data_IF_048412214110
#
_entry.id   IF_048412214110
#
_cell.length_a   1.000
_cell.length_b   1.000
_cell.length_c   1.000
_cell.angle_alpha   90.00
_cell.angle_beta   90.00
_cell.angle_gamma   90.00
#
_symmetry.space_group_name_H-M   'P 1'
#
loop_
_entity.id
_entity.type
_entity.pdbx_description
1 polymer ?
#
# COMPACT_ATOMS: atom_id res chain seq x y z
N UNK A 1 16.95 29.30 -0.23
CA UNK A 1 16.60 28.09 0.60
C UNK A 1 15.36 27.30 -0.04
N UNK A 2 15.54 25.83 -0.41
CA UNK A 2 14.57 24.88 -0.71
C UNK A 2 14.02 24.51 0.68
N UNK A 3 12.70 24.34 1.06
CA UNK A 3 11.35 23.62 1.99
C UNK A 3 11.71 22.08 1.50
N UNK A 4 12.51 21.26 2.14
CA UNK A 4 11.95 19.88 1.04
C UNK A 4 11.64 19.17 3.14
N UNK A 5 10.70 18.05 2.47
CA UNK A 5 9.66 17.02 2.98
C UNK A 5 10.05 15.65 3.04
N UNK A 6 10.86 14.97 3.94
CA UNK A 6 10.91 13.32 4.12
C UNK A 6 9.79 12.73 5.11
N UNK A 7 8.94 12.07 4.39
CA UNK A 7 7.64 11.36 5.13
C UNK A 7 8.38 10.07 5.10
N UNK A 8 8.59 9.68 6.21
CA UNK A 8 8.74 8.15 6.65
C UNK A 8 8.01 7.75 7.46
N UNK A 9 7.19 6.33 6.28
CA UNK A 9 6.08 5.80 7.08
C UNK A 9 6.55 4.22 7.21
N UNK A 10 6.07 4.33 8.32
CA UNK A 10 6.63 2.49 9.30
C UNK A 10 5.34 1.83 9.67
N UNK A 11 4.92 1.20 8.16
CA UNK A 11 3.48 0.12 8.23
C UNK A 11 3.57 -0.41 9.33
N UNK A 12 2.48 -0.13 10.23
CA UNK A 12 2.27 -1.27 11.12
C UNK A 12 2.78 -1.06 12.57
N UNK A 13 3.33 0.43 12.97
CA UNK A 13 4.59 0.87 13.69
C UNK A 13 3.87 0.26 14.87
N UNK A 14 2.48 1.16 15.48
CA UNK A 14 2.36 0.92 16.53
C UNK A 14 1.72 -0.38 17.06
N UNK A 15 2.08 -0.46 18.71
CA UNK A 15 1.92 -1.58 18.85
C UNK A 15 1.21 -1.41 20.65
N UNK A 16 0.95 -2.71 20.96
CA UNK A 16 0.37 -2.35 22.95
C UNK A 16 1.77 -3.21 23.77
N UNK A 17 1.69 -3.00 24.64
CA UNK A 17 2.26 -3.30 26.10
C UNK A 17 2.42 -4.99 25.86
N UNK A 18 3.70 -5.74 26.01
CA UNK A 18 3.56 -7.19 25.77
C UNK A 18 3.75 -7.47 27.09
N UNK A 19 2.83 -8.38 27.65
CA UNK A 19 3.06 -8.75 28.76
C UNK A 19 4.33 -9.18 29.47
N UNK A 20 4.96 -10.17 28.60
CA UNK A 20 6.66 -10.43 28.95
C UNK A 20 7.52 -9.13 28.80
N UNK A 21 7.26 -8.31 28.78
CA UNK A 21 8.39 -7.67 28.15
C UNK A 21 7.99 -6.20 29.24
N UNK A 22 6.91 -5.98 29.58
CA UNK A 22 6.34 -4.61 30.43
C UNK A 22 6.53 -3.82 29.22
N UNK A 23 6.55 -3.27 28.25
CA UNK A 23 6.61 -2.18 27.55
C UNK A 23 6.22 -2.99 26.02
N UNK A 24 5.90 -1.52 25.24
CA UNK A 24 5.76 -1.73 23.30
C UNK A 24 7.55 -2.19 22.90
N UNK A 25 7.14 -2.79 21.29
CA UNK A 25 8.30 -3.19 20.96
C UNK A 25 9.25 -1.64 20.45
N UNK A 26 8.45 -1.12 20.52
CA UNK A 26 8.85 0.65 20.28
C UNK A 26 9.80 1.29 21.64
N UNK A 27 9.58 0.75 22.90
CA UNK A 27 10.02 0.96 24.60
C UNK A 27 10.92 0.26 24.37
N UNK A 28 11.12 -0.94 23.67
CA UNK A 28 12.03 -1.84 23.85
C UNK A 28 13.22 -1.82 22.75
N UNK A 29 13.18 -1.40 21.70
CA UNK A 29 14.21 -1.36 20.48
C UNK A 29 15.01 0.12 21.18
N UNK A 30 16.22 -0.49 20.26
CA UNK A 30 17.51 0.91 20.44
C UNK A 30 17.20 1.44 19.09
N UNK A 31 16.50 2.53 19.30
CA UNK A 31 16.34 4.01 18.27
C UNK A 31 16.56 5.01 18.54
N UNK A 32 17.92 5.35 18.46
CA UNK A 32 18.81 6.89 19.16
C UNK A 32 18.47 7.87 18.12
N UNK A 33 18.35 7.41 16.81
CA UNK A 33 17.95 8.54 16.09
C UNK A 33 16.74 8.92 15.57
N UNK A 34 15.66 8.23 16.04
CA UNK A 34 14.48 7.99 16.62
C UNK A 34 14.28 8.94 17.74
N UNK A 35 14.65 8.82 18.41
CA UNK A 35 14.08 9.40 19.75
C UNK A 35 15.12 10.89 19.79
N UNK A 36 16.46 10.96 19.35
CA UNK A 36 16.62 12.46 18.87
C UNK A 36 15.59 13.55 18.09
N UNK A 37 15.20 12.62 16.85
CA UNK A 37 13.95 13.29 16.04
C UNK A 37 12.93 13.88 16.95
N UNK A 38 11.88 12.81 17.41
CA UNK A 38 11.31 13.66 18.80
C UNK A 38 11.57 14.44 19.70
N UNK A 39 12.55 14.32 20.42
CA UNK A 39 13.28 15.10 21.44
C UNK A 39 13.57 16.96 20.84
N UNK A 40 13.83 17.12 18.95
CA UNK A 40 14.24 17.93 18.68
C UNK A 40 13.23 18.65 17.72
N UNK A 41 11.53 17.92 18.11
CA UNK A 41 10.53 17.56 17.15
C UNK A 41 9.38 18.13 17.81
N UNK A 42 8.64 18.28 17.34
CA UNK A 42 7.03 18.11 17.86
C UNK A 42 5.79 17.07 17.45
N UNK A 43 5.78 16.27 18.76
CA UNK A 43 5.36 14.97 18.75
C UNK A 43 3.48 15.02 19.06
N UNK A 44 3.28 13.77 18.89
CA UNK A 44 1.84 13.38 19.49
C UNK A 44 1.14 12.14 19.15
N UNK A 45 0.22 11.54 19.49
CA UNK A 45 -0.71 10.52 18.95
C UNK A 45 -1.81 10.91 17.88
N UNK A 46 -1.31 9.74 16.49
CA UNK A 46 -2.05 9.62 15.49
C UNK A 46 -2.90 9.11 15.46
N UNK A 47 -4.63 9.37 15.27
CA UNK A 47 -5.22 8.33 14.74
C UNK A 47 -5.53 8.45 12.81
N UNK A 48 -4.66 7.31 12.20
CA UNK A 48 -4.65 7.67 10.92
C UNK A 48 -5.89 7.92 9.63
N UNK A 49 -6.95 7.45 10.15
CA UNK A 49 -8.49 7.86 10.06
C UNK A 49 -8.96 8.48 10.78
N UNK A 50 -9.68 7.50 11.93
CA UNK A 50 -10.51 8.40 12.99
C UNK A 50 -10.04 7.37 14.22
N UNK A 51 -10.25 7.86 15.36
CA UNK A 51 -10.40 7.16 16.97
C UNK A 51 -11.08 5.62 16.72
N UNK A 52 -10.93 5.05 17.25
CA UNK A 52 -11.50 3.52 16.91
C UNK A 52 -11.62 2.40 15.95
N UNK A 53 -10.95 3.21 14.81
CA UNK A 53 -10.72 2.62 13.24
C UNK A 53 -9.93 1.54 13.52
N UNK A 54 -9.73 0.43 12.95
CA UNK A 54 -8.34 -0.01 12.53
C UNK A 54 -9.02 -0.27 11.24
N UNK A 55 -7.77 0.69 10.95
CA UNK A 55 -8.04 1.12 9.22
C UNK A 55 -6.85 0.16 8.75
N UNK A 56 -7.15 -0.07 7.14
CA UNK A 56 -6.40 -0.39 6.24
C UNK A 56 -5.30 0.32 5.78
N UNK A 57 -4.09 0.22 4.92
CA UNK A 57 -3.11 1.15 4.80
C UNK A 57 -3.46 2.01 3.71
N UNK A 58 -4.38 1.02 2.97
CA UNK A 58 -5.19 2.29 1.80
C UNK A 58 -5.90 3.34 2.11
N UNK A 59 -6.43 3.14 3.21
CA UNK A 59 -7.58 4.35 3.32
C UNK A 59 -6.74 5.67 4.74
N UNK A 60 -5.95 4.89 5.22
CA UNK A 60 -4.78 5.68 5.91
C UNK A 60 -3.78 5.93 4.77
N UNK A 61 -3.42 5.79 4.11
CA UNK A 61 -2.77 6.48 3.29
C UNK A 61 -3.14 7.71 2.93
N UNK A 62 -4.25 7.10 2.43
CA UNK A 62 -5.35 8.49 1.44
C UNK A 62 -5.72 9.77 2.54
N UNK A 63 -5.87 9.34 3.96
CA UNK A 63 -6.23 10.27 4.49
C UNK A 63 -4.81 11.04 5.40
N UNK A 64 -3.49 10.50 5.26
CA UNK A 64 -2.61 11.07 5.73
C UNK A 64 -1.87 11.95 4.67
N UNK A 65 -2.26 12.25 3.20
CA UNK A 65 -1.92 12.46 2.88
C UNK A 65 -2.91 13.67 1.89
N UNK A 66 -4.17 13.63 3.22
CA UNK A 66 -5.11 14.96 2.94
C UNK A 66 -6.23 14.70 2.32
N UNK A 67 -6.70 13.49 1.65
CA UNK A 67 -7.94 12.78 1.04
C UNK A 67 -8.64 11.95 1.79
N UNK A 68 -10.15 12.86 2.14
CA UNK A 68 -11.14 11.92 2.56
C UNK A 68 -11.42 10.51 2.22
N UNK A 69 -10.86 8.87 3.05
CA UNK A 69 -10.99 8.19 2.44
C UNK A 69 -12.75 7.85 2.05
N UNK A 70 -13.34 7.88 2.77
CA UNK A 70 -14.85 8.13 2.67
C UNK A 70 -15.72 8.75 1.57
N UNK A 71 -14.79 10.14 1.22
CA UNK A 71 -15.16 10.40 -0.23
C UNK A 71 -14.36 9.61 -1.57
N UNK A 72 -13.55 9.54 -1.45
CA UNK A 72 -12.49 9.50 -2.36
C UNK A 72 -11.84 7.75 -2.85
N UNK A 73 -12.00 6.47 -1.97
CA UNK A 73 -11.95 5.54 -1.41
C UNK A 73 -13.10 4.72 -2.81
N UNK A 74 -12.50 3.89 -3.63
CA UNK A 74 -13.42 3.36 -4.42
C UNK A 74 -12.60 2.15 -4.71
N UNK A 75 -12.20 1.24 -3.86
CA UNK A 75 -11.78 -0.44 -3.64
C UNK A 75 -10.24 0.17 -4.33
N UNK A 76 -9.53 -1.47 -3.46
CA UNK A 76 -7.95 -1.64 -3.51
C UNK A 76 -8.01 -1.79 -5.14
N UNK A 77 -8.20 -2.20 -6.56
CA UNK A 77 -8.22 -3.10 -7.41
C UNK A 77 -7.41 -1.92 -8.66
N UNK A 78 -7.95 -0.72 -8.07
CA UNK A 78 -7.68 0.62 -9.01
C UNK A 78 -6.32 0.63 -8.74
N UNK A 79 -6.08 0.76 -7.27
CA UNK A 79 -4.51 1.08 -6.49
C UNK A 79 -3.70 -0.38 -6.91
N UNK A 80 -3.85 -1.25 -6.60
CA UNK A 80 -3.13 -2.61 -7.39
C UNK A 80 -2.63 -2.82 -8.41
N UNK A 81 -3.49 -2.37 -9.59
CA UNK A 81 -3.38 -2.55 -10.73
C UNK A 81 -2.27 -1.40 -11.17
N UNK A 82 -2.72 0.15 -11.21
CA UNK A 82 -1.78 1.07 -11.07
C UNK A 82 -0.27 0.71 -10.54
N UNK A 83 -0.30 -0.03 -9.26
CA UNK A 83 1.03 0.22 -8.83
C UNK A 83 1.56 -1.55 -9.50
N UNK A 84 1.18 -2.09 -10.17
CA UNK A 84 1.73 -3.27 -10.96
C UNK A 84 1.95 -3.21 -12.24
N UNK A 85 1.87 -1.53 -12.92
CA UNK A 85 2.09 -0.96 -13.95
C UNK A 85 1.01 -0.70 -14.71
N UNK A 86 -0.02 -1.16 -14.65
CA UNK A 86 -1.05 -0.87 -15.51
C UNK A 86 -1.22 1.01 -15.97
N UNK A 87 -1.68 1.40 -16.92
CA UNK A 87 -2.19 2.20 -17.00
C UNK A 87 -3.62 2.84 -16.93
N UNK A 88 -3.74 3.70 -16.08
CA UNK A 88 -5.55 4.12 -15.33
C UNK A 88 -5.87 5.59 -15.89
N UNK A 89 -6.80 5.22 -16.81
CA UNK A 89 -7.32 6.93 -16.57
C UNK A 89 -8.97 6.85 -15.85
N UNK A 90 -9.79 8.09 -15.15
CA UNK A 90 -11.01 8.14 -15.18
C UNK A 90 -11.83 7.85 -15.61
N UNK A 91 -12.43 6.20 -14.98
CA UNK A 91 -13.79 5.89 -15.08
C UNK A 91 -13.32 4.39 -15.94
N UNK A 92 -12.24 3.89 -16.15
CA UNK A 92 -11.48 2.56 -15.47
C UNK A 92 -11.73 2.32 -14.43
N UNK A 93 -12.38 0.62 -14.16
CA UNK A 93 -12.04 -0.09 -13.32
C UNK A 93 -11.46 -1.00 -13.75
N UNK A 94 -10.83 -1.76 -12.17
CA UNK A 94 -9.88 -2.53 -12.22
C UNK A 94 -9.93 -3.11 -10.93
N UNK A 95 -9.55 -4.44 -10.79
CA UNK A 95 -9.32 -5.58 -9.83
C UNK A 95 -8.10 -6.25 -9.53
N UNK A 96 -8.09 -6.33 -8.23
CA UNK A 96 -6.71 -7.31 -7.47
C UNK A 96 -6.76 -8.88 -7.68
N UNK A 97 -6.72 -9.37 -8.75
CA UNK A 97 -6.85 -10.61 -8.86
C UNK A 97 -5.61 -11.72 -8.56
N UNK A 98 -5.96 -12.79 -8.31
CA UNK A 98 -5.44 -13.99 -8.05
C UNK A 98 -5.35 -14.67 -9.38
N UNK A 99 -4.58 -15.93 -9.77
CA UNK A 99 -3.94 -16.70 -10.80
C UNK A 99 -4.79 -17.92 -9.31
N UNK A 100 -5.73 -18.89 -9.89
CA UNK A 100 -6.30 -19.97 -9.00
C UNK A 100 -6.37 -20.99 -9.85
N UNK A 101 -6.92 -22.25 -9.28
CA UNK A 101 -7.50 -23.38 -10.08
C UNK A 101 -8.98 -23.93 -9.72
N UNK A 102 -9.40 -23.78 -10.74
CA UNK A 102 -11.06 -24.18 -10.58
C UNK A 102 -11.19 -25.63 -11.47
N UNK A 103 -11.88 -26.76 -10.56
CA UNK A 103 -12.62 -27.77 -11.32
C UNK A 103 -13.55 -27.22 -12.09
N UNK A 104 -13.81 -27.13 -13.82
CA UNK A 104 -14.68 -26.83 -14.37
C UNK A 104 -16.41 -27.73 -13.97
N UNK A 105 -16.02 -28.80 -14.49
CA UNK A 105 -17.10 -29.78 -14.46
C UNK A 105 -17.90 -29.49 -12.69
N UNK A 106 -17.59 -29.50 -11.88
CA UNK A 106 -18.27 -28.85 -10.82
C UNK A 106 -18.56 -27.67 -10.16
N UNK A 107 -17.69 -26.59 -11.04
CA UNK A 107 -17.72 -25.35 -11.03
C UNK A 107 -16.79 -24.59 -9.03
N UNK A 108 -15.88 -25.46 -8.39
CA UNK A 108 -15.59 -25.12 -7.66
C UNK A 108 -14.34 -24.75 -7.39
N UNK A 109 -13.94 -23.48 -6.85
CA UNK A 109 -12.48 -23.33 -6.30
C UNK A 109 -11.74 -23.92 -6.15
N UNK A 110 -11.08 -24.91 -6.10
CA UNK A 110 -10.02 -25.84 -5.82
C UNK A 110 -8.84 -25.26 -4.57
N UNK A 111 -8.20 -23.82 -5.40
CA UNK A 111 -7.32 -23.93 -4.75
C UNK A 111 -7.45 -21.85 -5.10
N UNK A 112 -7.82 -21.03 -4.07
CA UNK A 112 -8.04 -19.64 -4.76
C UNK A 112 -6.36 -19.06 -5.00
N UNK A 113 -5.06 -20.02 -5.27
CA UNK A 113 -3.82 -19.49 -5.02
C UNK A 113 -3.31 -20.89 -6.09
N UNK A 114 -2.57 -20.42 -7.05
CA UNK A 114 -2.79 -21.64 -7.96
C UNK A 114 -1.06 -22.21 -7.57
N UNK A 115 -0.73 -21.55 -6.93
CA UNK A 115 1.12 -21.82 -6.56
C UNK A 115 1.02 -20.53 -5.43
N UNK A 116 1.96 -20.21 -4.76
CA UNK A 116 2.48 -19.17 -4.11
C UNK A 116 4.41 -18.53 -5.21
N UNK A 117 4.73 -19.53 -5.09
CA UNK A 117 5.78 -19.97 -6.22
C UNK A 117 5.53 -20.11 -7.30
N UNK A 118 5.41 -18.86 -8.08
CA UNK A 118 4.85 -19.15 -9.77
C UNK A 118 5.66 -19.21 -10.76
N UNK A 119 7.28 -19.18 -10.15
CA UNK A 119 8.28 -19.71 -10.91
C UNK A 119 8.91 -18.84 -12.10
N UNK A 120 8.30 -17.41 -12.11
CA UNK A 120 8.48 -16.62 -13.36
C UNK A 120 6.97 -17.10 -14.29
N UNK A 121 6.82 -17.63 -14.35
CA UNK A 121 4.86 -17.92 -14.99
C UNK A 121 4.01 -16.92 -15.06
N UNK A 122 4.50 -15.98 -13.74
CA UNK A 122 3.10 -14.79 -13.67
C UNK A 122 3.10 -13.90 -14.90
N UNK A 123 4.32 -13.57 -15.47
CA UNK A 123 4.45 -12.37 -16.31
C UNK A 123 3.51 -13.18 -17.99
N UNK A 124 4.31 -14.75 -18.27
CA UNK A 124 3.83 -15.11 -19.40
C UNK A 124 2.10 -15.43 -19.36
N UNK A 125 1.65 -15.92 -18.04
CA UNK A 125 0.23 -15.92 -18.11
C UNK A 125 -0.74 -14.52 -18.37
N UNK A 126 -0.07 -13.40 -17.76
CA UNK A 126 -0.81 -12.38 -18.15
C UNK A 126 -0.64 -11.83 -19.41
N UNK A 127 0.47 -12.11 -19.80
CA UNK A 127 0.55 -11.69 -21.30
C UNK A 127 -0.52 -12.71 -22.40
N UNK A 128 -0.46 -13.73 -22.12
CA UNK A 128 -1.25 -14.54 -22.60
C UNK A 128 -3.10 -14.07 -22.99
N UNK A 129 -3.06 -13.26 -21.34
CA UNK A 129 -4.78 -12.35 -20.78
C UNK A 129 -4.53 -11.39 -21.33
N UNK A 130 -3.60 -10.50 -21.36
CA UNK A 130 -3.08 -8.95 -22.02
C UNK A 130 -4.33 -8.79 -23.24
N UNK A 131 -5.04 -7.98 -23.48
CA UNK A 131 -5.71 -7.74 -24.85
C UNK A 131 -7.01 -9.12 -25.52
N UNK A 132 -7.25 -9.64 -24.43
CA UNK A 132 -8.09 -10.76 -24.22
C UNK A 132 -9.72 -9.76 -25.05
N UNK A 133 -10.53 -10.18 -25.71
CA UNK A 133 -11.59 -9.93 -26.71
C UNK A 133 -13.22 -10.30 -25.73
N UNK A 134 -13.76 -9.36 -25.72
CA UNK A 134 -15.25 -10.03 -24.93
C UNK A 134 -16.11 -9.77 -26.12
N UNK A 135 -16.95 -11.09 -26.88
CA UNK A 135 -17.69 -10.39 -27.80
C UNK A 135 -18.45 -9.68 -27.75
N UNK A 136 -19.03 -10.02 -26.34
CA UNK A 136 -20.56 -9.47 -26.20
C UNK A 136 -20.05 -7.82 -26.20
N UNK A 137 -19.25 -7.38 -26.01
CA UNK A 137 -18.77 -6.06 -25.32
C UNK A 137 -17.39 -5.32 -26.57
N UNK A 138 -17.78 -5.24 -27.41
CA UNK A 138 -16.33 -4.68 -27.94
C UNK A 138 -15.69 -3.57 -28.63
N UNK A 139 -16.38 -2.63 -27.59
CA UNK A 139 -16.08 -1.50 -27.30
C UNK A 139 -15.49 -1.10 -25.83
N UNK A 140 -14.83 -2.39 -25.16
CA UNK A 140 -14.05 -2.54 -24.45
C UNK A 140 -12.57 -3.26 -23.86
N UNK A 141 -11.91 -3.12 -23.52
CA UNK A 141 -10.81 -3.72 -23.64
C UNK A 141 -10.17 -4.03 -22.22
N UNK A 142 -9.40 -4.60 -22.36
CA UNK A 142 -9.13 -5.75 -21.12
C UNK A 142 -7.54 -5.50 -21.41
N UNK A 143 -6.94 -5.46 -20.02
CA UNK A 143 -5.32 -5.56 -19.70
C UNK A 143 -4.77 -6.02 -18.13
N UNK A 144 -3.80 -6.83 -18.48
CA UNK A 144 -3.78 -7.45 -17.70
C UNK A 144 -2.09 -7.60 -17.12
N UNK A 145 -1.72 -6.92 -15.89
CA UNK A 145 -0.20 -7.17 -15.25
C UNK A 145 0.27 -8.42 -13.99
N UNK A 146 1.08 -8.55 -14.59
CA UNK A 146 1.25 -9.35 -12.96
C UNK A 146 2.09 -8.34 -11.86
N UNK A 147 2.00 -8.95 -10.94
CA UNK A 147 1.69 -7.96 -9.82
C UNK A 147 3.09 -8.94 -9.09
N UNK A 148 3.23 -9.97 -8.30
CA UNK A 148 3.95 -10.53 -7.54
C UNK A 148 2.97 -11.57 -7.10
N UNK A 149 3.74 -12.92 -6.82
CA UNK A 149 3.47 -14.63 -6.52
C UNK A 149 2.37 -14.59 -7.78
N UNK A 150 1.49 -15.06 -7.19
CA UNK A 150 0.10 -15.96 -7.69
C UNK A 150 -0.61 -14.47 -8.34
N UNK A 151 -0.34 -13.16 -8.05
CA UNK A 151 -0.72 -12.16 -7.93
C UNK A 151 -1.16 -11.18 -9.54
N UNK A 152 -2.10 -10.72 -9.94
CA UNK A 152 -1.88 -10.07 -11.07
C UNK A 152 -3.35 -8.66 -11.26
N UNK A 153 -3.26 -7.50 -11.73
CA UNK A 153 -3.87 -6.68 -11.57
C UNK A 153 -4.96 -7.23 -13.13
N UNK A 154 -6.09 -6.77 -13.23
CA UNK A 154 -6.89 -6.56 -14.45
C UNK A 154 -7.67 -5.23 -14.76
N UNK A 155 -7.53 -4.66 -15.52
CA UNK A 155 -8.13 -3.44 -15.96
C UNK A 155 -9.34 -3.80 -16.94
N UNK A 156 -10.09 -2.75 -17.18
CA UNK A 156 -11.52 -2.98 -17.91
C UNK A 156 -11.42 -1.49 -18.91
N UNK A 157 -11.21 -1.39 -19.65
CA UNK A 157 -11.66 0.39 -20.09
C UNK A 157 -12.50 0.69 -21.32
N UNK A 158 -13.82 1.18 -21.17
CA UNK A 158 -14.71 1.02 -22.28
C UNK A 158 -15.40 2.38 -21.62
N UNK A 159 -17.24 2.46 -22.17
CA UNK A 159 -17.84 2.89 -21.61
C UNK A 159 -18.87 2.70 -20.90
N UNK A 160 -19.47 3.25 -19.52
CA UNK A 160 -20.38 3.21 -18.70
C UNK A 160 -20.25 2.20 -17.57
N UNK A 161 -18.79 1.81 -17.35
CA UNK A 161 -18.42 0.85 -16.16
C UNK A 161 -18.73 1.79 -15.10
N UNK A 162 -18.63 0.48 -14.09
CA UNK A 162 -19.13 1.50 -12.20
C UNK A 162 -18.44 0.22 -11.68
N UNK A 163 -17.68 0.42 -10.81
CA UNK A 163 -17.49 -0.40 -9.34
C UNK A 163 -18.30 -0.52 -8.45
N UNK A 164 -19.58 -0.41 -8.73
CA UNK A 164 -20.77 -0.98 -8.09
C UNK A 164 -21.58 -2.52 -8.40
N UNK A 165 -19.90 -3.50 -8.22
CA UNK A 165 -20.54 -4.24 -8.47
C UNK A 165 -19.50 -5.53 -7.59
N UNK A 166 -19.92 -6.97 -7.14
CA UNK A 166 -19.34 -7.56 -7.02
C UNK A 166 -17.77 -8.24 -7.57
N UNK A 167 -17.29 -9.39 -6.96
CA UNK A 167 -16.45 -9.96 -7.48
C UNK A 167 -16.55 -11.36 -7.99
N UNK A 168 -16.06 -12.65 -8.46
CA UNK A 168 -15.67 -13.85 -8.80
C UNK A 168 -15.13 -14.73 -8.13
N UNK A 169 -14.44 -14.22 -6.68
CA UNK A 169 -13.79 -14.79 -6.03
C UNK A 169 -14.59 -15.41 -4.74
N UNK A 170 -14.95 -16.75 -4.34
CA UNK A 170 -15.26 -17.27 -3.16
C UNK A 170 -14.98 -17.18 -1.86
N UNK A 171 -14.01 -16.30 -1.92
CA UNK A 171 -12.80 -15.59 -0.65
C UNK A 171 -12.68 -17.24 0.20
N UNK A 172 -12.66 -18.65 -0.28
CA UNK A 172 -13.07 -19.53 0.72
C UNK A 172 -12.58 -20.37 -0.69
N UNK A 173 -11.19 -21.65 -0.13
CA UNK A 173 -10.80 -23.01 -1.12
C UNK A 173 -12.48 -23.18 -1.24
N UNK A 174 -12.08 -24.57 -2.17
CA UNK A 174 -13.50 -25.26 -2.23
C UNK A 174 -14.54 -25.22 -2.01
N UNK A 175 -15.21 -23.69 -2.42
CA UNK A 175 -16.37 -23.22 -3.00
C UNK A 175 -16.28 -23.25 -4.45
N UNK A 176 -18.03 -22.74 -4.60
CA UNK A 176 -17.74 -22.67 -5.95
C UNK A 176 -17.88 -20.75 -6.45
N UNK A 177 -16.75 -21.28 -7.80
CA UNK A 177 -16.92 -19.26 -8.48
C UNK A 177 -18.04 -18.76 -8.28
N UNK A 178 -17.90 -17.42 -7.88
CA UNK A 178 -18.93 -16.64 -7.51
C UNK A 178 -19.53 -15.87 -8.76
N UNK A 179 -20.75 -15.87 -8.82
CA UNK A 179 -20.86 -14.64 -10.28
C UNK A 179 -20.88 -13.38 -10.19
N UNK A 180 -20.15 -12.64 -10.73
CA UNK A 180 -20.40 -11.14 -10.35
C UNK A 180 -21.61 -10.30 -10.46
N UNK A 181 -22.51 -10.06 -9.21
CA UNK A 181 -23.51 -8.74 -9.57
C UNK A 181 -23.30 -8.61 -9.36
N UNK A 182 -24.40 -7.20 -9.68
CA UNK A 182 -24.23 -5.60 -9.20
C UNK A 182 -24.79 -5.29 -7.79
N UNK A 183 -24.09 -4.60 -7.28
CA UNK A 183 -24.48 -4.36 -5.58
C UNK A 183 -25.52 -3.29 -6.07
N UNK A 184 -25.77 -2.65 -6.82
CA UNK A 184 -26.99 -1.15 -6.99
C UNK A 184 -28.03 -1.74 -8.48
N UNK A 185 -28.94 -1.39 -8.31
CA UNK A 185 -30.08 -1.45 -9.29
C UNK A 185 -29.54 -0.72 -10.38
N UNK A 186 -28.76 -0.59 -11.29
CA UNK A 186 -28.82 0.65 -11.88
C UNK A 186 -27.93 0.10 -13.22
N UNK A 187 -28.10 1.06 -14.35
CA UNK A 187 -28.05 -0.41 -15.82
C UNK A 187 -26.86 -0.81 -16.41
N UNK A 188 -25.67 0.34 -15.70
CA UNK A 188 -24.21 0.54 -15.81
C UNK A 188 -23.82 -0.49 -14.50
N UNK A 189 -24.34 -0.85 -13.40
CA UNK A 189 -24.14 -2.08 -12.79
C UNK A 189 -24.52 -3.36 -13.12
N UNK A 190 -25.65 -3.49 -13.75
CA UNK A 190 -26.22 -4.68 -14.63
C UNK A 190 -24.97 -5.16 -15.57
N UNK A 191 -25.20 -4.29 -16.60
CA UNK A 191 -24.19 -4.43 -17.64
C UNK A 191 -22.44 -4.37 -17.32
N UNK A 192 -22.04 -3.86 -16.63
CA UNK A 192 -20.45 -4.49 -15.85
C UNK A 192 -20.33 -5.59 -15.72
N UNK A 193 -21.49 -6.09 -14.55
CA UNK A 193 -21.82 -7.29 -13.86
C UNK A 193 -21.98 -8.51 -14.77
N UNK A 194 -22.39 -8.40 -16.24
CA UNK A 194 -22.39 -9.10 -17.14
C UNK A 194 -21.10 -9.33 -17.96
N UNK A 195 -20.46 -7.97 -18.24
CA UNK A 195 -19.13 -7.93 -18.78
C UNK A 195 -17.90 -8.87 -18.21
N UNK A 196 -18.30 -8.78 -16.41
CA UNK A 196 -16.60 -9.14 -15.62
C UNK A 196 -17.49 -10.98 -15.82
N UNK A 197 -18.62 -11.13 -15.60
CA UNK A 197 -18.96 -12.56 -15.66
C UNK A 197 -18.81 -13.37 -17.12
N UNK A 198 -18.60 -12.78 -18.86
CA UNK A 198 -17.70 -12.71 -19.82
C UNK A 198 -16.26 -12.75 -19.86
N UNK A 199 -15.97 -11.52 -18.65
CA UNK A 199 -14.44 -11.81 -18.66
C UNK A 199 -14.01 -12.83 -17.98
N UNK A 200 -14.43 -13.65 -17.03
CA UNK A 200 -13.84 -14.64 -16.49
C UNK A 200 -13.82 -15.83 -17.55
N UNK A 201 -15.14 -15.96 -18.22
CA UNK A 201 -15.30 -17.31 -18.81
C UNK A 201 -13.85 -17.26 -20.17
N UNK A 202 -14.05 -15.80 -20.67
CA UNK A 202 -12.60 -15.89 -21.55
C UNK A 202 -11.55 -16.33 -20.86
N UNK A 203 -11.18 -15.56 -20.03
CA UNK A 203 -10.11 -16.22 -18.95
C UNK A 203 -9.60 -17.55 -19.27
N UNK A 204 -10.80 -18.39 -18.73
CA UNK A 204 -10.90 -19.33 -18.15
C UNK A 204 -10.64 -20.26 -19.77
N UNK A 205 -11.45 -19.90 -21.07
CA UNK A 205 -10.89 -20.34 -22.26
C UNK A 205 -9.24 -20.42 -22.13
N UNK A 206 -8.68 -19.00 -22.42
CA UNK A 206 -7.45 -18.71 -22.92
C UNK A 206 -6.62 -19.55 -21.95
N UNK A 207 -6.44 -19.76 -20.53
CA UNK A 207 -5.68 -20.29 -19.44
C UNK A 207 -5.96 -21.87 -19.54
N UNK A 208 -7.01 -22.44 -20.21
CA UNK A 208 -7.40 -24.03 -20.04
C UNK A 208 -6.38 -24.84 -21.25
N UNK A 209 -5.96 -23.58 -22.19
CA UNK A 209 -5.52 -24.69 -23.63
C UNK A 209 -4.23 -23.96 -23.22
N UNK A 210 -3.63 -22.85 -22.39
CA UNK A 210 -2.23 -22.69 -22.23
C UNK A 210 -1.24 -23.69 -21.80
N UNK A 211 -0.26 -24.08 -22.78
CA UNK A 211 1.00 -24.64 -22.77
C UNK A 211 1.51 -25.37 -21.18
N UNK A 212 1.48 -24.15 -20.73
CA UNK A 212 1.97 -23.95 -18.89
C UNK A 212 1.33 -24.73 -18.17
N UNK A 213 -0.27 -24.86 -18.22
CA UNK A 213 -1.05 -25.71 -17.14
C UNK A 213 -0.87 -26.79 -18.00
N UNK A 214 -0.63 -27.41 -18.86
CA UNK A 214 -0.45 -28.95 -19.19
C UNK A 214 0.91 -29.48 -18.81
N UNK A 215 1.81 -28.40 -18.98
CA UNK A 215 3.41 -28.69 -18.28
C UNK A 215 3.13 -28.84 -16.37
N UNK A 216 1.98 -28.00 -15.79
CA UNK A 216 2.06 -27.85 -14.80
C UNK A 216 1.51 -29.26 -14.28
N UNK A 217 0.59 -29.80 -14.62
CA UNK A 217 -0.52 -30.98 -15.02
C UNK A 217 0.34 -32.26 -14.78
N UNK A 218 1.17 -32.24 -15.66
CA UNK A 218 2.45 -33.25 -15.41
C UNK A 218 3.61 -33.04 -14.61
N UNK A 219 3.49 -32.08 -14.59
CA UNK A 219 4.85 -31.69 -12.82
C UNK A 219 3.98 -32.13 -11.40
N UNK A 220 2.49 -32.67 -11.82
CA UNK A 220 1.97 -33.30 -10.30
C UNK A 220 2.00 -31.68 -9.30
N UNK A 221 1.36 -30.80 -10.37
CA UNK A 221 1.29 -29.28 -9.34
C UNK A 221 -0.39 -28.40 -10.08
N UNK A 222 -1.03 -27.78 -9.45
CA UNK A 222 -2.39 -27.72 -9.54
C UNK A 222 -1.96 -26.54 -10.93
N UNK A 223 -3.00 -26.90 -12.00
CA UNK A 223 -3.05 -25.61 -13.27
C UNK A 223 -3.61 -24.09 -12.75
N UNK A 224 -3.06 -23.30 -13.20
CA UNK A 224 -3.52 -21.88 -13.26
C UNK A 224 -4.39 -21.63 -14.47
N UNK A 225 -5.63 -22.02 -14.38
CA UNK A 225 -6.51 -21.85 -15.37
C UNK A 225 -7.97 -21.28 -15.34
N UNK A 226 -7.87 -19.94 -14.05
CA UNK A 226 -8.84 -18.92 -13.44
C UNK A 226 -7.95 -18.21 -12.57
N UNK A 227 -8.80 -16.85 -13.01
CA UNK A 227 -8.36 -15.65 -12.22
C UNK A 227 -9.40 -15.29 -11.54
N UNK A 228 -9.21 -14.87 -10.34
CA UNK A 228 -10.30 -14.79 -9.52
C UNK A 228 -10.33 -13.20 -9.42
N UNK A 229 -10.91 -12.49 -10.21
CA UNK A 229 -11.69 -11.05 -10.02
C UNK A 229 -12.22 -10.95 -9.17
N UNK A 230 -11.37 -9.64 -7.69
CA UNK A 230 -12.52 -9.25 -6.27
C UNK A 230 -11.57 -7.59 -6.35
N UNK A 231 -12.19 -7.00 -5.42
CA UNK A 231 -11.69 -5.55 -5.07
C UNK A 231 -12.12 -4.63 -5.94
N UNK A 232 -13.27 -4.79 -6.57
CA UNK A 232 -13.32 -3.90 -7.88
C UNK A 232 -13.07 -2.77 -7.01
N UNK A 233 -12.69 -1.43 -8.47
CA UNK A 233 -12.17 -0.36 -7.68
C UNK A 233 -12.07 0.57 -9.46
N UNK A 234 -12.76 1.68 -9.36
CA UNK A 234 -12.57 2.57 -10.22
C UNK A 234 -11.18 3.32 -10.32
N UNK A 235 -10.55 4.01 -11.32
CA UNK A 235 -9.19 5.11 -10.95
C UNK A 235 -10.15 6.30 -10.95
N UNK A 236 -9.75 6.89 -9.37
CA UNK A 236 -10.76 8.11 -9.35
C UNK A 236 -10.29 9.67 -9.73
N UNK A 237 -10.45 10.68 -9.86
CA UNK A 237 -10.03 11.83 -10.70
C UNK A 237 -10.24 12.59 -8.88
N UNK A 238 -9.07 13.20 -8.16
CA UNK A 238 -8.83 13.65 -7.56
C UNK A 238 -7.45 14.77 -7.85
N UNK A 239 -7.48 16.06 -7.29
CA UNK A 239 -6.82 16.79 -7.28
C UNK A 239 -5.10 16.13 -6.50
N UNK A 240 -4.38 16.42 -7.39
CA UNK A 240 -2.89 16.14 -7.40
C UNK A 240 -1.98 16.62 -5.96
N UNK A 241 -1.60 16.17 -5.44
CA UNK A 241 -0.62 16.96 -4.17
C UNK A 241 0.12 18.37 -4.43
N UNK A 242 0.62 18.09 -5.99
CA UNK A 242 1.13 19.73 -6.49
C UNK A 242 0.06 20.41 -6.94
N UNK A 243 -1.22 20.29 -6.93
CA UNK A 243 -2.62 21.14 -7.15
C UNK A 243 -2.48 21.62 -5.66
N UNK A 244 -2.92 20.88 -5.15
CA UNK A 244 -3.52 20.78 -3.54
C UNK A 244 -2.36 21.44 -3.16
N UNK A 245 -0.73 21.41 -2.57
CA UNK A 245 0.21 21.60 -1.58
C UNK A 245 1.27 22.76 -2.78
N UNK A 246 1.40 22.86 -4.05
CA UNK A 246 2.24 23.68 -4.45
C UNK A 246 3.72 22.49 -4.06
N UNK A 247 3.56 21.37 -4.40
CA UNK A 247 4.85 20.69 -3.75
C UNK A 247 4.67 19.55 -5.15
N UNK A 248 6.17 19.49 -5.58
CA UNK A 248 6.62 18.23 -6.79
C UNK A 248 6.97 17.00 -5.40
N UNK A 249 6.02 15.93 -5.57
CA UNK A 249 6.55 14.78 -4.57
C UNK A 249 6.63 13.19 -5.70
N UNK A 250 7.73 12.79 -4.62
CA UNK A 250 8.11 11.13 -4.98
C UNK A 250 7.92 10.34 -4.17
N UNK A 251 7.65 9.32 -4.62
CA UNK A 251 7.42 7.75 -3.69
C UNK A 251 7.90 6.72 -4.14
N UNK A 252 8.24 6.43 -2.69
CA UNK A 252 9.16 4.89 -2.75
C UNK A 252 8.55 3.96 -1.59
N UNK A 253 7.60 3.28 -2.42
CA UNK A 253 6.95 1.76 -2.24
C UNK A 253 6.80 1.00 -2.89
N UNK A 254 7.44 0.12 -2.19
CA UNK A 254 7.33 -1.46 -3.57
C UNK A 254 5.78 -2.32 -2.85
N UNK A 255 5.07 -2.29 -2.29
CA UNK A 255 3.77 -2.32 -2.16
C UNK A 255 3.11 -1.89 -3.26
N UNK A 256 2.47 -2.38 -5.00
CA UNK A 256 1.55 -2.05 -5.38
C UNK A 256 0.38 -1.14 -5.09
N UNK A 257 -0.20 -1.57 -3.81
CA UNK A 257 -1.17 -0.43 -3.51
C UNK A 257 -0.95 0.86 -2.84
N UNK A 258 0.64 1.05 -2.38
CA UNK A 258 0.68 1.92 -1.84
C UNK A 258 1.23 3.07 -3.15
N UNK A 259 2.36 2.22 -3.91
CA UNK A 259 2.44 3.22 -5.12
C UNK A 259 1.53 3.11 -6.23
N UNK A 260 0.45 2.67 -6.14
CA UNK A 260 -0.61 2.85 -6.85
C UNK A 260 -1.62 4.33 -6.13
N UNK A 261 -1.42 3.81 -5.25
CA UNK A 261 -2.32 5.50 -4.52
C UNK A 261 -1.61 6.81 -4.55
N UNK A 262 -0.39 6.18 -4.18
CA UNK A 262 0.69 7.33 -4.84
C UNK A 262 0.87 8.03 -6.18
N UNK A 263 0.47 7.54 -7.47
CA UNK A 263 0.29 7.51 -8.50
C UNK A 263 -1.13 8.26 -8.85
N UNK A 264 -2.10 7.62 -8.01
CA UNK A 264 -3.18 8.54 -7.91
C UNK A 264 -3.61 9.91 -7.67
N UNK A 265 -2.52 10.22 -6.49
CA UNK A 265 -2.56 11.29 -6.42
C UNK A 265 -1.21 12.35 -6.56
N UNK A 266 -0.78 12.06 -8.08
CA UNK A 266 0.50 12.26 -8.71
C UNK A 266 1.80 12.39 -7.69
N UNK A 267 2.27 11.65 -7.69
CA UNK A 267 3.13 11.04 -6.82
C UNK A 267 4.07 10.42 -7.84
N UNK A 268 5.37 10.87 -8.31
CA UNK A 268 6.45 9.81 -8.98
C UNK A 268 6.43 8.78 -8.41
N UNK A 269 6.52 7.84 -8.69
CA UNK A 269 6.62 6.35 -8.10
C UNK A 269 8.68 6.04 -8.47
N UNK A 270 9.28 6.04 -7.53
CA UNK A 270 10.75 6.20 -7.81
C UNK A 270 10.81 4.23 -7.38
N UNK A 271 11.42 3.64 -8.55
CA UNK A 271 11.88 2.23 -8.34
C UNK A 271 13.66 2.23 -7.82
N UNK A 272 13.65 1.60 -7.01
CA UNK A 272 14.76 1.40 -5.99
C UNK A 272 14.97 -0.04 -6.06
N UNK A 273 16.43 -0.37 -6.38
CA UNK A 273 16.58 -1.50 -6.44
C UNK A 273 17.11 -2.26 -5.29
N UNK A 274 16.46 -3.73 -4.90
CA UNK A 274 16.53 -4.12 -3.77
C UNK A 274 15.50 -3.87 -2.17
N UNK A 275 14.43 -2.61 -2.97
CA UNK A 275 13.86 -1.69 -1.80
C UNK A 275 12.28 -2.57 -2.16
N UNK A 276 11.79 -4.52 -1.48
CA UNK A 276 10.78 -4.87 -0.87
C UNK A 276 10.23 -4.40 -0.63
N UNK A 277 9.14 -5.05 -0.43
CA UNK A 277 8.21 -5.17 0.41
C UNK A 277 7.60 -6.11 1.56
N UNK A 278 8.98 -6.61 2.03
CA UNK A 278 9.13 -7.61 2.98
C UNK A 278 10.06 -7.32 3.69
N UNK A 279 10.98 -8.67 4.77
CA UNK A 279 11.91 -8.57 5.40
C UNK A 279 13.32 -8.46 4.59
N UNK A 280 13.60 -8.55 3.35
CA UNK A 280 14.67 -8.50 2.50
C UNK A 280 15.09 -7.13 2.36
N UNK A 281 13.97 -5.97 2.25
CA UNK A 281 14.04 -4.94 1.79
C UNK A 281 15.41 -4.25 2.00
N UNK A 282 16.11 -3.83 1.76
CA UNK A 282 17.58 -2.84 1.16
C UNK A 282 16.99 -1.58 2.19
N UNK A 283 17.61 -1.09 3.47
CA UNK A 283 17.07 0.06 3.99
C UNK A 283 18.06 0.87 3.06
N UNK A 284 19.62 0.48 3.18
CA UNK A 284 20.39 1.38 2.62
C UNK A 284 20.12 2.61 0.84
N UNK A 285 19.58 1.27 0.44
CA UNK A 285 18.89 1.62 -1.04
C UNK A 285 17.89 2.27 -0.66
N UNK A 286 17.04 2.18 -0.06
CA UNK A 286 15.71 3.10 0.31
C UNK A 286 16.40 4.68 1.06
N UNK A 287 17.55 4.75 1.84
CA UNK A 287 18.25 5.73 2.83
C UNK A 287 18.46 6.71 1.25
N UNK A 288 19.63 6.24 0.58
CA UNK A 288 20.50 6.68 -0.45
C UNK A 288 19.38 7.44 -1.95
N UNK A 289 18.03 6.40 -1.70
CA UNK A 289 17.06 7.09 -2.97
C UNK A 289 16.31 8.13 -2.67
N UNK A 290 15.83 8.29 -1.10
CA UNK A 290 15.54 9.39 -0.92
C UNK A 290 16.36 10.97 -0.73
N UNK A 291 17.83 10.74 -0.11
CA UNK A 291 18.41 11.56 -0.01
C UNK A 291 18.79 11.96 -1.47
N UNK A 292 19.12 11.25 -2.88
CA UNK A 292 18.95 11.37 -3.98
C UNK A 292 17.98 12.14 -4.47
N UNK A 293 16.76 11.85 -4.38
CA UNK A 293 15.78 12.32 -5.05
C UNK A 293 14.58 13.80 -4.31
N UNK A 294 15.36 14.36 -3.04
CA UNK A 294 15.09 15.23 -2.18
C UNK A 294 15.70 16.13 -2.89
N UNK A 295 16.79 16.01 -3.70
CA UNK A 295 17.62 17.28 -4.11
C UNK A 295 16.55 17.85 -5.49
N UNK A 296 16.13 17.28 -5.93
CA UNK A 296 14.94 17.35 -7.22
C UNK A 296 13.25 17.53 -7.18
N UNK A 297 13.13 17.43 -5.55
CA UNK A 297 11.21 17.17 -4.96
C UNK A 297 11.14 17.79 -4.06
N UNK A 298 10.13 18.52 -3.40
CA UNK A 298 9.71 19.12 -2.26
C UNK A 298 9.29 18.11 -1.64
N UNK A 299 8.71 17.26 -1.42
CA UNK A 299 7.85 16.14 -0.61
C UNK A 299 8.40 14.70 -1.24
N UNK A 300 8.90 13.88 -0.24
CA UNK A 300 9.37 12.35 -0.24
C UNK A 300 8.72 11.54 0.45
N UNK A 301 8.26 10.62 -0.02
CA UNK A 301 7.02 9.68 0.92
C UNK A 301 8.11 8.63 0.65
N UNK A 302 8.53 7.86 1.86
CA UNK A 302 8.77 6.90 1.90
C UNK A 302 8.57 5.70 2.74
N UNK A 303 7.98 4.46 2.15
CA UNK A 303 7.22 3.68 2.53
C UNK A 303 7.78 2.22 3.04
N UNK A 304 7.90 1.57 4.06
CA UNK A 304 8.68 0.61 4.95
C UNK A 304 7.63 -0.59 5.44
N UNK A 305 7.56 -1.39 4.60
CA UNK A 305 6.65 -2.80 5.44
C UNK A 305 7.05 -3.34 6.59
N UNK A 306 7.83 -3.98 6.53
CA UNK A 306 8.63 -5.07 7.27
C UNK A 306 8.25 -5.25 8.80
N UNK A 307 8.10 -4.21 9.29
CA UNK A 307 7.50 -3.68 10.48
C UNK A 307 6.28 -4.14 10.52
N UNK A 308 5.13 -3.92 9.74
CA UNK A 308 3.94 -5.17 9.94
C UNK A 308 3.67 -5.98 9.38
N UNK A 309 4.66 -6.64 8.70
CA UNK A 309 4.82 -8.47 8.60
C UNK A 309 5.18 -8.81 9.60
N UNK A 310 6.17 -8.36 10.49
CA UNK A 310 6.71 -9.05 11.90
C UNK A 310 5.09 -8.78 12.66
N UNK A 311 4.35 -8.03 12.63
CA UNK A 311 3.32 -7.52 13.77
C UNK A 311 2.18 -9.22 13.23
N UNK A 312 1.68 -9.38 12.08
CA UNK A 312 1.24 -10.31 11.20
C UNK A 312 1.94 -11.31 11.49
N UNK A 313 3.26 -11.95 11.69
CA UNK A 313 3.56 -13.14 12.25
C UNK A 313 3.67 -13.00 13.29
N UNK A 314 3.42 -12.20 14.45
CA UNK A 314 3.33 -12.05 16.24
C UNK A 314 4.84 -12.67 16.30
N UNK A 315 5.66 -11.12 15.66
CA UNK A 315 6.90 -11.91 16.05
C UNK A 315 8.17 -11.00 16.51
N UNK A 316 7.64 -10.52 17.66
CA UNK A 316 8.16 -9.25 18.16
C UNK A 316 9.69 -9.17 18.13
N UNK A 317 10.79 -10.20 18.21
CA UNK A 317 11.80 -10.32 18.01
C UNK A 317 12.03 -9.26 16.90
N UNK A 318 11.86 -9.85 15.71
CA UNK A 318 11.73 -9.19 14.43
C UNK A 318 11.06 -7.40 14.34
N UNK A 319 9.64 -7.62 14.83
CA UNK A 319 9.62 -6.12 14.73
C UNK A 319 10.51 -5.35 15.73
N UNK A 320 11.04 -5.20 16.56
CA UNK A 320 12.07 -4.65 17.57
C UNK A 320 13.33 -4.65 16.74
N UNK A 321 13.78 -5.83 15.66
CA UNK A 321 15.02 -5.57 15.10
C UNK A 321 14.51 -4.41 13.34
N UNK A 322 13.49 -4.58 12.93
CA UNK A 322 13.40 -3.82 11.90
C UNK A 322 13.13 -2.72 12.51
N UNK A 323 12.52 -1.84 13.68
CA UNK A 323 12.77 -0.69 13.75
C UNK A 323 13.77 -0.04 14.56
N UNK A 324 15.09 -1.18 14.98
CA UNK A 324 16.53 -0.93 14.61
C UNK A 324 16.96 -0.77 13.66
N UNK A 325 16.51 -1.20 12.75
CA UNK A 325 17.30 -0.93 11.12
C UNK A 325 17.06 0.18 10.34
N UNK A 326 15.36 0.70 10.93
CA UNK A 326 14.73 2.12 10.22
C UNK A 326 15.76 3.20 11.13
N UNK A 327 15.60 2.37 12.47
CA UNK A 327 16.47 4.19 13.18
C UNK A 327 17.91 4.20 12.34
N UNK A 328 18.79 3.11 12.03
CA UNK A 328 20.06 3.18 11.22
C UNK A 328 19.66 3.88 9.95
N UNK A 329 18.96 3.41 9.47
CA UNK A 329 18.52 3.97 7.66
C UNK A 329 18.53 5.46 8.19
N UNK A 330 17.58 5.97 8.89
CA UNK A 330 17.32 7.23 9.30
C UNK A 330 18.18 8.04 10.02
N UNK A 331 19.69 8.03 10.73
CA UNK A 331 21.05 8.05 11.45
C UNK A 331 21.90 8.49 9.47
N UNK A 332 21.90 7.97 8.28
CA UNK A 332 21.65 7.61 7.65
C UNK A 332 21.15 8.82 6.62
N UNK A 333 20.12 9.10 6.27
CA UNK A 333 19.20 9.97 5.91
C UNK A 333 19.53 11.80 6.43
N UNK A 334 19.56 11.28 8.18
CA UNK A 334 19.56 12.65 8.71
C UNK A 334 21.05 13.14 8.85
N UNK A 335 22.38 11.94 8.16
CA UNK A 335 23.65 12.48 8.67
C UNK A 335 23.59 13.33 6.93
N UNK A 336 23.68 12.69 5.68
CA UNK A 336 23.27 13.39 4.61
C UNK A 336 22.72 14.79 4.60
N UNK A 337 21.54 14.57 5.10
CA UNK A 337 20.65 15.91 4.41
C UNK A 337 21.11 17.08 5.35
N UNK A 338 21.60 16.71 6.74
CA UNK A 338 22.60 17.88 7.81
C UNK A 338 23.70 18.85 7.18
N UNK A 339 24.55 18.42 5.87
CA UNK A 339 25.61 18.62 4.86
C UNK A 339 24.98 19.35 4.04
N UNK A 340 23.89 19.45 3.84
CA UNK A 340 23.13 20.22 2.70
C UNK A 340 23.23 21.92 3.71
N UNK A 341 23.65 22.67 3.00
CA UNK A 341 23.53 23.87 3.27
C UNK A 341 22.41 24.67 2.66
N UNK A 342 21.81 24.59 1.71
CA UNK A 342 21.11 25.32 0.71
C UNK A 342 19.70 24.79 0.46
N UNK A 343 19.19 23.68 1.44
CA UNK A 343 18.35 23.43 1.69
C UNK A 343 17.76 23.02 3.08
N UNK A 344 16.07 23.16 3.65
CA UNK A 344 15.99 23.22 5.00
C UNK A 344 14.82 22.15 4.56
N UNK A 345 15.33 20.71 5.48
CA UNK A 345 14.94 19.45 5.44
C UNK A 345 14.41 19.21 7.02
N UNK A 346 12.70 19.07 6.53
CA UNK A 346 11.95 18.71 7.32
C UNK A 346 11.81 17.08 7.61
N UNK A 347 11.56 16.08 8.60
CA UNK A 347 11.55 14.86 8.38
C UNK A 347 9.78 14.32 9.40
N UNK A 348 9.41 13.69 9.14
CA UNK A 348 8.21 13.23 9.33
C UNK A 348 8.34 11.68 9.62
N UNK A 349 8.17 11.52 10.85
CA UNK A 349 8.09 9.53 11.21
C UNK A 349 6.86 9.14 11.65
N UNK A 350 5.64 8.47 11.38
CA UNK A 350 4.70 7.84 11.77
C UNK A 350 4.40 6.44 11.29
N UNK A 351 3.42 6.07 11.35
CA UNK A 351 2.68 4.72 11.28
C UNK A 351 1.25 5.18 10.37
N UNK A 352 0.43 4.11 9.46
CA UNK A 352 -0.52 4.03 9.00
C UNK A 352 -1.62 3.48 9.67
N UNK A 353 -0.91 2.35 10.87
CA UNK A 353 -2.25 1.56 11.89
C UNK A 353 -1.46 0.98 12.70
N UNK A 354 -1.80 0.69 13.90
CA UNK A 354 -1.16 -0.08 14.63
C UNK A 354 -2.03 -1.71 13.97
N UNK A 355 -0.05 -2.51 14.59
CA UNK A 355 -0.15 -3.86 14.29
C UNK A 355 -0.06 -5.12 15.27
N UNK A 356 -0.18 -4.65 16.54
CA UNK A 356 -0.10 -5.37 17.51
C UNK A 356 0.76 -6.71 17.63
N UNK A 357 1.83 -7.39 17.98
CA UNK A 357 2.14 -8.49 17.56
C UNK A 357 1.28 -9.59 18.37
N UNK A 358 0.73 -9.18 19.42
CA UNK A 358 -0.35 -10.31 20.36
C UNK A 358 -1.77 -10.52 19.63
N UNK A 359 -2.23 -9.17 18.77
CA UNK A 359 -3.57 -9.59 17.81
C UNK A 359 -3.46 -10.27 16.62
N UNK A 360 -1.77 -9.89 16.00
CA UNK A 360 -1.46 -10.51 14.30
C UNK A 360 -1.96 -9.71 13.63
N UNK A 361 -3.33 -8.84 13.83
CA UNK A 361 -3.55 -8.30 12.90
C UNK A 361 -4.29 -6.41 13.14
N UNK A 362 -4.58 -5.57 12.34
CA UNK A 362 -4.38 -4.63 12.62
C UNK A 362 -5.39 -3.96 13.60
N UNK A 363 -5.26 -2.68 14.65
CA UNK A 363 -5.57 -2.33 15.60
C UNK A 363 -5.94 -1.06 15.92
N UNK A 364 -7.15 -0.90 16.85
CA UNK A 364 -7.46 0.92 16.44
C UNK A 364 -6.60 1.84 17.38
N UNK A 365 -5.55 1.20 18.17
CA UNK A 365 -4.43 1.91 18.88
C UNK A 365 -3.43 2.86 17.87
N UNK A 366 -4.15 4.24 18.32
CA UNK A 366 -3.33 5.51 17.44
C UNK A 366 -1.98 5.34 17.46
N UNK A 367 -1.15 5.72 16.46
CA UNK A 367 -0.04 5.01 16.45
C UNK A 367 0.88 6.82 16.54
N UNK A 368 2.35 6.49 16.79
CA UNK A 368 2.99 7.67 17.47
C UNK A 368 3.71 8.51 16.17
N UNK A 369 3.84 9.65 16.80
CA UNK A 369 3.57 11.09 15.28
C UNK A 369 5.03 12.04 15.76
N UNK A 370 6.11 11.76 14.97
CA UNK A 370 6.75 13.16 14.89
C UNK A 370 7.30 13.85 13.90
N UNK A 371 7.68 14.85 14.03
CA UNK A 371 7.78 16.21 12.80
C UNK A 371 9.05 16.85 13.42
N UNK A 372 10.30 16.72 12.77
CA UNK A 372 11.30 17.58 13.23
C UNK A 372 12.28 18.43 12.07
N UNK A 373 12.85 19.36 12.30
CA UNK A 373 13.90 20.18 11.43
C UNK A 373 15.04 19.27 11.61
N UNK A 374 15.84 19.35 10.72
CA UNK A 374 17.00 19.06 10.57
C UNK A 374 17.91 20.22 11.09
N UNK A 375 19.02 19.98 12.32
CA UNK A 375 19.25 21.49 12.83
C UNK A 375 18.70 22.42 13.61
N UNK A 376 17.91 21.89 13.77
CA UNK A 376 17.03 22.95 14.62
C UNK A 376 16.32 22.29 16.15
N UNK A 377 16.47 22.32 16.82
CA UNK A 377 15.88 22.13 18.13
C UNK A 377 14.34 23.02 18.67
N UNK A 378 13.63 22.29 18.14
CA UNK A 378 12.22 22.93 18.49
C UNK A 378 11.44 21.77 19.04
N UNK A 379 11.69 21.52 20.18
CA UNK A 379 11.10 20.14 20.54
C UNK A 379 10.32 20.27 21.35
N UNK A 380 9.37 19.72 21.72
CA UNK A 380 8.46 19.61 22.56
C UNK A 380 9.14 19.00 24.35
N UNK A 381 8.55 18.63 24.83
CA UNK A 381 8.87 17.68 26.65
C UNK A 381 9.50 16.43 26.19
N UNK A 382 8.91 15.82 25.11
CA UNK A 382 9.10 14.19 24.54
C UNK A 382 10.58 14.23 24.10
N UNK A 383 10.92 13.06 25.08
CA UNK A 383 12.21 12.85 24.87
C UNK A 383 12.43 11.60 24.15
N UNK A 384 11.55 10.32 23.70
CA UNK A 384 11.55 9.78 23.46
C UNK A 384 10.37 9.00 21.81
N UNK A 385 10.61 8.30 21.24
CA UNK A 385 9.52 7.80 20.17
C UNK A 385 8.67 6.75 20.22
N UNK A 386 8.05 6.94 21.02
CA UNK A 386 7.26 5.37 21.51
C UNK A 386 5.92 6.44 21.54
N UNK A 387 4.60 4.82 21.67
CA UNK A 387 3.32 5.19 21.97
C UNK A 387 3.03 6.17 23.33
N UNK A 388 3.99 5.74 24.15
CA UNK A 388 3.38 6.03 25.72
C UNK A 388 4.18 7.70 25.91
N UNK A 389 5.46 7.68 25.22
CA UNK A 389 6.41 8.99 25.13
C UNK A 389 5.50 10.34 24.53
N UNK A 390 5.26 9.91 23.06
CA UNK A 390 4.74 10.81 22.50
C UNK A 390 3.24 11.13 22.72
N UNK A 391 2.53 10.66 23.69
CA UNK A 391 1.32 10.99 23.73
C UNK A 391 1.45 12.05 24.99
N UNK A 392 2.43 12.79 25.42
CA UNK A 392 2.81 13.65 25.91
C UNK A 392 3.23 14.88 25.22
N UNK A 393 3.10 14.55 23.99
CA UNK A 393 3.47 15.88 22.85
C UNK A 393 2.55 16.90 22.79
N UNK A 394 3.55 18.32 22.42
CA UNK A 394 2.69 19.37 22.09
C UNK A 394 1.58 19.07 20.76
N UNK A 395 1.30 18.35 20.22
CA UNK A 395 0.61 18.24 19.17
C UNK A 395 -0.75 17.39 19.92
N UNK A 396 -0.69 16.87 20.95
CA UNK A 396 -1.61 16.40 21.41
C UNK A 396 -1.99 14.75 20.40
N UNK A 397 -3.32 14.41 20.65
CA UNK A 397 -4.19 13.70 19.18
C UNK A 397 -5.17 14.23 18.44
N UNK A 398 -4.82 13.61 17.45
CA UNK A 398 -4.82 14.46 16.03
C UNK A 398 -5.36 13.33 14.79
N UNK A 399 -6.26 13.64 13.82
CA UNK A 399 -6.14 12.71 12.75
C UNK A 399 -5.47 13.00 11.57
N UNK A 400 -5.24 11.78 10.64
CA UNK A 400 -5.05 11.87 9.20
C UNK A 400 -4.70 12.69 8.75
N UNK A 401 -5.73 13.75 8.22
CA UNK A 401 -6.52 14.73 7.43
C UNK A 401 -5.69 15.62 8.24
N UNK A 402 -5.41 15.63 9.26
CA UNK A 402 -5.01 16.98 9.53
C UNK A 402 -3.23 16.95 9.31
N UNK A 403 -2.82 15.51 9.00
CA UNK A 403 -1.19 15.90 9.01
C UNK A 403 -0.33 16.89 7.86
N UNK A 404 -1.31 16.94 6.70
CA UNK A 404 -0.67 17.83 5.85
C UNK A 404 -0.86 19.38 6.27
N UNK A 405 -1.71 19.69 6.79
CA UNK A 405 -1.78 21.03 7.59
C UNK A 405 -1.02 21.50 8.80
N UNK A 406 -0.11 20.00 9.52
CA UNK A 406 0.77 20.50 10.68
C UNK A 406 1.69 20.37 9.76
N UNK A 407 2.31 19.90 8.76
CA UNK A 407 3.34 20.10 7.80
C UNK A 407 3.90 21.12 7.33
N UNK A 408 2.56 21.82 6.90
CA UNK A 408 2.74 23.00 5.96
C UNK A 408 2.70 23.96 7.07
N UNK A 409 2.38 24.24 7.96
CA UNK A 409 2.48 24.87 9.42
C UNK A 409 4.14 24.77 9.78
N UNK A 410 4.37 23.79 10.05
CA UNK A 410 5.25 23.46 11.02
C UNK A 410 6.42 24.02 9.45
N UNK A 411 6.51 23.88 8.41
CA UNK A 411 7.71 24.04 7.06
C UNK A 411 7.74 25.68 7.43
N UNK A 412 6.70 26.42 7.22
CA UNK A 412 6.63 28.21 7.66
C UNK A 412 6.73 28.82 8.77
N UNK A 413 7.15 27.83 9.43
CA UNK A 413 7.87 28.74 11.12
C UNK A 413 9.30 28.45 11.18
#
# INVERSE_FOLDING_TARGET
MGKKVLFVLIDGVGDVTIPSLGKTPLQVAKIPNLDKLAENGLTGLLDPVEPGLACGSDTAHMSLLGYDPRKFYRGRGAFESMGAGLDMVPGDIAFKSNFAYIDKESGIVISRRADRHFEGLGPTLCDALDGIKLPSFPHHTVSVKYATEHRCGVRVRGPHLTDTITGTDPLKDNKKLVYCEPTVNEENAIMTSKLINELSDEIYKALSIHPINDDRIKAGKNPANCVLLRGCGSCIDVPSISELHNMRSFLIAPTCIIAGLGMTVGMDLIQVEGATGDYFTNFNAKANACIEQLHHYDFGFCHIKAVDDAGHDRNVEKKIYFLEEIDRMLETIVTALSKDNENEYTIVVTGDHSTPVLYGDHSCEPVPFCISKIGVQRGDEVQRFDEVAVSKGALGRFCGDQVMHIIKAFMNK
#
